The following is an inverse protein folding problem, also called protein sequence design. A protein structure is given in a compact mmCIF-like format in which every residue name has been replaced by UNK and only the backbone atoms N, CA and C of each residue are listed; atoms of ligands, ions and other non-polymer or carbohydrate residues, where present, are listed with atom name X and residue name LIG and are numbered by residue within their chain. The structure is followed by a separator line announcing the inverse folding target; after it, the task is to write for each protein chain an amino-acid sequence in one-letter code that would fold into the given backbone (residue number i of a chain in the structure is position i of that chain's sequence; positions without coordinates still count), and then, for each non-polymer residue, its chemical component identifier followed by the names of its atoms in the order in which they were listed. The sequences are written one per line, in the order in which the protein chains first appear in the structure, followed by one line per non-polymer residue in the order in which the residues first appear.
data_IF_816936595962
#
_entry.id   IF_816936595962
#
_cell.length_a   1.000
_cell.length_b   1.000
_cell.length_c   1.000
_cell.angle_alpha   90.00
_cell.angle_beta   90.00
_cell.angle_gamma   90.00
#
_symmetry.space_group_name_H-M   'P 1'
#
loop_
_entity.id
_entity.type
_entity.pdbx_description
1 polymer ?
#
# COMPACT_ATOMS: atom_id res chain seq x y z
N UNK A 1 8.80 -5.77 0.74
CA UNK A 1 7.28 -5.73 -0.39
C UNK A 1 6.49 -6.89 -0.65
N UNK A 2 5.56 -6.44 0.58
CA UNK A 2 4.21 -7.35 0.63
C UNK A 2 3.35 -7.38 -0.76
N UNK A 3 3.64 -8.72 -1.26
CA UNK A 3 2.52 -9.02 -2.36
C UNK A 3 1.34 -9.52 -1.64
N UNK A 4 0.69 -8.26 -1.20
CA UNK A 4 -0.77 -8.29 -1.56
C UNK A 4 -1.14 -8.73 -2.96
N UNK A 5 -1.52 -9.96 -3.65
CA UNK A 5 -2.14 -10.13 -4.11
C UNK A 5 -3.73 -9.67 -4.48
N UNK A 6 -3.41 -8.60 -5.17
CA UNK A 6 -4.88 -7.63 -5.05
C UNK A 6 -5.97 -8.69 -6.48
N UNK A 7 -6.69 -8.61 -5.99
CA UNK A 7 -8.00 -9.32 -6.52
C UNK A 7 -8.25 -8.98 -8.15
N UNK A 8 -7.63 -9.96 -8.49
CA UNK A 8 -7.76 -9.60 -10.30
C UNK A 8 -8.85 -9.77 -11.33
N UNK A 9 -9.72 -8.51 -11.00
CA UNK A 9 -10.87 -8.47 -11.99
C UNK A 9 -10.95 -8.29 -13.87
N UNK A 10 -11.42 -9.41 -14.30
CA UNK A 10 -12.13 -9.24 -15.68
C UNK A 10 -13.48 -8.37 -16.14
N UNK A 11 -12.45 -8.20 -17.32
CA UNK A 11 -14.11 -7.50 -17.67
C UNK A 11 -13.80 -7.62 -19.61
N UNK A 12 -15.05 -7.96 -20.38
CA UNK A 12 -14.98 -8.73 -21.41
C UNK A 12 -15.34 -7.61 -21.69
N UNK A 13 -15.51 -6.80 -23.72
CA UNK A 13 -16.64 -6.03 -24.27
C UNK A 13 -16.03 -6.29 -25.58
N UNK A 14 -17.38 -6.84 -26.01
CA UNK A 14 -17.69 -7.02 -27.76
C UNK A 14 -17.68 -5.93 -28.41
N UNK A 15 -17.57 -5.45 -29.74
CA UNK A 15 -17.96 -3.94 -30.41
C UNK A 15 -18.06 -4.39 -32.20
N UNK A 16 -17.99 -3.69 -32.92
CA UNK A 16 -18.00 -3.62 -34.29
C UNK A 16 -17.16 -2.52 -34.43
N UNK A 17 -16.46 -2.17 -35.40
CA UNK A 17 -15.58 -1.10 -35.59
C UNK A 17 -16.33 -0.46 -36.56
N UNK A 18 -16.17 0.90 -36.57
CA UNK A 18 -17.02 1.94 -37.78
C UNK A 18 -15.95 1.42 -39.38
N UNK A 19 -16.72 2.45 -40.35
CA UNK A 19 -16.15 2.69 -41.17
C UNK A 19 -14.70 2.45 -41.67
N UNK A 20 -14.49 3.53 -40.61
CA UNK A 20 -12.34 4.06 -40.85
C UNK A 20 -11.65 2.51 -40.16
N UNK A 21 -12.47 1.73 -39.71
CA UNK A 21 -11.81 0.41 -39.12
C UNK A 21 -11.46 0.76 -37.46
N UNK A 22 -11.82 1.82 -37.05
CA UNK A 22 -12.27 2.03 -35.29
C UNK A 22 -13.48 1.65 -34.69
N UNK A 23 -12.88 1.23 -33.50
CA UNK A 23 -14.18 1.48 -32.03
C UNK A 23 -13.09 2.04 -31.16
N UNK A 24 -14.24 2.54 -30.03
CA UNK A 24 -13.95 3.23 -28.89
C UNK A 24 -14.94 2.53 -27.84
N UNK A 25 -13.71 2.18 -27.05
CA UNK A 25 -14.61 1.77 -25.61
C UNK A 25 -14.00 2.46 -24.27
N UNK A 26 -15.06 3.48 -23.70
CA UNK A 26 -14.63 3.87 -22.56
C UNK A 26 -14.74 3.66 -21.08
N UNK A 27 -13.92 3.49 -20.69
CA UNK A 27 -14.21 2.61 -19.19
C UNK A 27 -14.18 4.08 -17.70
N UNK A 28 -14.71 3.90 -17.05
CA UNK A 28 -15.08 4.28 -15.78
C UNK A 28 -14.11 3.80 -15.02
N UNK A 29 -13.04 4.12 -13.95
CA UNK A 29 -12.40 3.54 -12.82
C UNK A 29 -13.40 4.53 -11.91
N UNK A 30 -14.48 4.35 -10.85
CA UNK A 30 -14.80 5.19 -9.73
C UNK A 30 -14.68 4.42 -8.75
N UNK A 31 -14.02 3.06 -8.36
CA UNK A 31 -14.20 2.68 -7.64
C UNK A 31 -13.07 2.10 -7.10
N UNK A 32 -11.74 2.93 -6.70
CA UNK A 32 -10.52 2.48 -6.76
C UNK A 32 -10.61 2.18 -5.35
N UNK A 33 -11.50 1.25 -4.46
CA UNK A 33 -10.83 0.68 -3.18
C UNK A 33 -9.89 -0.73 -3.05
N UNK A 34 -8.37 -0.26 -2.43
CA UNK A 34 -8.34 0.68 -1.67
C UNK A 34 -8.30 1.52 -2.31
N UNK A 35 -7.65 2.97 -2.14
CA UNK A 35 -6.98 4.33 -2.79
C UNK A 35 -5.42 4.02 -3.60
N UNK A 36 -5.41 3.01 -4.15
CA UNK A 36 -4.12 2.52 -4.24
C UNK A 36 -3.86 2.96 -6.27
N UNK A 37 -2.47 2.39 -6.70
CA UNK A 37 -2.71 2.71 -7.94
C UNK A 37 -2.44 1.62 -8.38
N UNK A 38 -3.59 1.43 -9.98
CA UNK A 38 -3.88 0.26 -10.27
C UNK A 38 -3.22 -0.26 -11.88
N UNK A 39 -2.75 -1.61 -12.00
CA UNK A 39 -2.05 -1.77 -13.51
C UNK A 39 -3.18 -2.59 -13.53
N UNK A 40 -3.47 -1.42 -15.13
CA UNK A 40 -4.54 -2.35 -15.95
C UNK A 40 -4.10 -2.88 -17.06
N UNK A 41 -4.54 -3.57 -17.37
CA UNK A 41 -4.16 -4.81 -18.91
C UNK A 41 -4.97 -4.64 -20.19
N UNK A 42 -5.01 -3.75 -20.54
CA UNK A 42 -5.83 -3.96 -22.18
C UNK A 42 -5.15 -4.87 -22.90
N UNK A 43 -6.71 -5.61 -23.33
CA UNK A 43 -5.72 -6.99 -24.51
C UNK A 43 -6.92 -6.84 -25.68
N UNK A 44 -6.81 -6.58 -26.83
CA UNK A 44 -7.71 -6.30 -28.11
C UNK A 44 -7.61 -6.96 -29.33
N UNK A 45 -8.66 -7.76 -29.47
CA UNK A 45 -8.65 -8.22 -30.75
C UNK A 45 -9.71 -8.17 -31.79
N UNK A 46 -8.93 -8.30 -33.14
CA UNK A 46 -10.22 -8.03 -34.25
C UNK A 46 -10.02 -8.82 -34.77
N UNK A 47 -11.44 -9.63 -35.66
CA UNK A 47 -11.72 -10.26 -36.23
C UNK A 47 -12.14 -9.77 -37.81
N UNK A 48 -11.71 -10.34 -39.02
CA UNK A 48 -11.66 -9.88 -40.22
C UNK A 48 -12.54 -10.79 -40.98
N UNK A 49 -12.95 -10.29 -42.26
CA UNK A 49 -14.27 -10.82 -42.81
C UNK A 49 -14.21 -13.03 -42.92
N UNK A 50 -12.36 -12.80 -43.25
CA UNK A 50 -12.04 -14.24 -43.76
C UNK A 50 -11.35 -15.05 -42.33
N UNK A 51 -12.35 -14.79 -40.90
CA UNK A 51 -11.80 -15.35 -39.58
C UNK A 51 -10.22 -15.23 -38.96
N UNK A 52 -9.46 -14.44 -39.36
CA UNK A 52 -8.37 -13.83 -39.09
C UNK A 52 -8.07 -13.20 -38.07
N UNK A 53 -7.45 -13.02 -37.02
CA UNK A 53 -7.73 -12.39 -35.79
C UNK A 53 -6.46 -11.73 -35.30
N UNK A 54 -5.88 -10.83 -35.03
CA UNK A 54 -5.15 -9.43 -34.64
C UNK A 54 -5.47 -9.46 -33.62
N UNK A 55 -4.34 -9.56 -32.42
CA UNK A 55 -4.42 -8.76 -30.92
C UNK A 55 -3.51 -8.27 -30.67
N UNK A 56 -3.68 -7.47 -30.21
CA UNK A 56 -2.87 -6.22 -29.44
C UNK A 56 -3.53 -6.22 -27.73
N UNK A 57 -1.94 -5.41 -26.97
CA UNK A 57 -2.29 -5.69 -26.05
C UNK A 57 -1.19 -4.21 -25.39
N UNK A 58 -1.64 -3.65 -24.33
CA UNK A 58 -1.11 -2.32 -23.95
C UNK A 58 -1.68 -2.79 -22.08
N UNK A 59 -0.17 -2.07 -21.46
CA UNK A 59 -0.50 -1.65 -19.79
C UNK A 59 -0.71 0.30 -19.34
N UNK A 60 -1.54 -0.09 -18.54
CA UNK A 60 -1.81 1.53 -18.19
C UNK A 60 -1.62 1.48 -16.69
N UNK A 61 -1.31 2.50 -16.23
CA UNK A 61 -0.95 3.30 -14.61
C UNK A 61 -2.09 3.54 -14.56
N UNK A 62 -3.45 3.30 -13.71
CA UNK A 62 -4.33 4.32 -12.60
C UNK A 62 -4.06 4.59 -11.76
N UNK A 63 -3.51 6.03 -11.68
CA UNK A 63 -3.60 6.96 -10.37
C UNK A 63 -5.05 7.25 -9.41
N UNK A 64 -5.17 6.83 -8.70
CA UNK A 64 -6.62 7.24 -7.59
C UNK A 64 -6.47 8.54 -7.43
N UNK A 65 -5.31 9.37 -7.38
CA UNK A 65 -5.10 10.63 -7.01
C UNK A 65 -4.18 11.25 -7.38
N UNK A 66 -4.36 12.64 -7.84
CA UNK A 66 -3.33 13.44 -7.85
C UNK A 66 -1.88 13.29 -7.06
N UNK A 67 -2.11 12.95 -5.87
CA UNK A 67 -1.33 13.12 -4.75
C UNK A 67 -0.49 11.60 -4.13
N UNK A 68 -0.12 11.45 -3.67
CA UNK A 68 0.57 10.50 -2.67
C UNK A 68 0.91 10.41 -1.94
N UNK A 69 0.50 9.58 -0.55
CA UNK A 69 1.14 9.49 0.82
C UNK A 69 1.98 8.32 1.09
N UNK A 70 3.27 8.86 1.27
CA UNK A 70 3.94 7.55 2.17
C UNK A 70 4.44 7.39 3.05
N UNK A 71 4.61 6.36 3.75
CA UNK A 71 4.90 6.28 4.92
C UNK A 71 5.87 5.19 5.62
N UNK A 72 7.03 5.90 6.33
CA UNK A 72 7.62 4.62 7.28
C UNK A 72 7.51 4.78 8.62
N UNK A 73 8.65 3.60 9.15
CA UNK A 73 9.11 3.70 10.38
C UNK A 73 10.16 3.00 10.16
N UNK A 74 10.95 3.41 11.50
CA UNK A 74 12.23 2.73 11.79
C UNK A 74 12.35 1.32 12.17
N UNK A 75 11.33 0.72 12.74
CA UNK A 75 11.37 -0.56 13.14
C UNK A 75 9.77 -0.90 12.89
N UNK A 76 9.56 -2.50 12.24
CA UNK A 76 8.47 -2.99 12.27
C UNK A 76 7.71 -4.46 13.50
N UNK A 77 8.91 -3.68 14.55
CA UNK A 77 8.66 -4.63 15.38
C UNK A 77 8.41 -3.91 16.86
N UNK A 78 8.30 -3.51 17.44
CA UNK A 78 8.13 -2.94 19.24
C UNK A 78 7.86 -3.81 20.20
N UNK A 79 8.23 -3.55 21.20
CA UNK A 79 7.56 -3.73 22.19
C UNK A 79 6.59 -3.08 22.89
N UNK A 80 5.08 -4.25 23.52
CA UNK A 80 3.89 -3.39 24.42
C UNK A 80 4.36 -2.43 25.22
N UNK A 81 3.97 -1.33 24.80
CA UNK A 81 4.23 -0.04 25.83
C UNK A 81 4.92 1.31 25.16
N UNK A 82 5.67 0.23 24.09
CA UNK A 82 6.97 1.35 23.54
C UNK A 82 5.62 2.17 22.40
N UNK A 83 6.72 3.07 21.75
CA UNK A 83 6.45 3.97 20.98
C UNK A 83 6.72 3.36 19.19
N UNK A 84 5.47 3.76 18.44
CA UNK A 84 5.52 3.59 17.36
C UNK A 84 5.93 5.13 16.24
N UNK A 85 6.96 5.36 15.96
CA UNK A 85 7.27 6.16 15.02
C UNK A 85 7.12 6.40 13.35
N UNK A 86 6.44 7.39 13.32
CA UNK A 86 6.12 7.53 11.68
C UNK A 86 6.44 8.47 11.56
N UNK A 87 6.84 8.39 10.13
CA UNK A 87 7.37 9.78 9.00
C UNK A 87 6.59 9.23 7.92
N UNK A 88 5.80 10.63 7.59
CA UNK A 88 5.07 10.87 6.18
C UNK A 88 5.22 12.02 5.84
N UNK A 89 5.20 11.65 4.43
CA UNK A 89 5.46 12.68 3.42
C UNK A 89 4.62 12.87 1.80
N UNK A 90 4.29 13.55 1.85
CA UNK A 90 3.08 14.10 0.51
C UNK A 90 3.82 14.31 -0.57
N UNK A 91 3.61 13.99 -1.98
CA UNK A 91 4.14 13.77 -3.18
C UNK A 91 2.84 14.55 -4.02
N UNK A 92 3.11 15.07 -5.32
CA UNK A 92 2.59 14.59 -6.65
C UNK A 92 2.77 13.74 -7.21
N UNK A 93 2.72 13.29 -8.57
CA UNK A 93 2.72 12.03 -9.53
C UNK A 93 4.47 12.33 -9.53
N UNK A 94 4.68 13.35 -9.57
CA UNK A 94 6.18 13.15 -10.32
C UNK A 94 7.16 13.02 -8.97
N UNK A 95 7.05 12.51 -7.61
CA UNK A 95 7.58 12.32 -7.05
C UNK A 95 8.20 13.68 -5.90
N UNK A 96 7.47 14.62 -6.38
CA UNK A 96 7.91 16.32 -5.43
C UNK A 96 6.92 16.42 -4.27
N UNK A 97 7.60 16.56 -3.07
CA UNK A 97 7.31 17.41 -2.03
C UNK A 97 6.01 18.56 -2.37
N UNK A 98 4.75 17.61 -1.42
CA UNK A 98 3.92 18.58 -1.90
C UNK A 98 3.64 19.75 0.33
N UNK A 99 3.69 20.89 0.19
CA UNK A 99 3.52 20.76 1.47
C UNK A 99 2.05 21.48 1.55
N UNK A 100 1.54 21.25 3.47
CA UNK A 100 0.40 22.06 3.31
C UNK A 100 -0.93 21.32 2.98
N UNK A 101 -0.54 20.09 3.12
CA UNK A 101 -1.74 19.10 3.00
C UNK A 101 -1.78 18.24 3.83
N UNK A 102 -3.26 18.12 4.70
CA UNK A 102 -3.53 17.33 5.70
C UNK A 102 -3.74 15.85 5.42
N UNK A 103 -2.49 15.32 5.87
CA UNK A 103 -2.66 13.19 6.01
C UNK A 103 -3.37 13.11 7.13
N UNK A 104 -4.02 12.10 7.22
CA UNK A 104 -4.29 11.40 8.45
C UNK A 104 -4.16 9.95 8.28
N UNK A 105 -3.13 9.76 9.70
CA UNK A 105 -2.38 8.23 9.93
C UNK A 105 -3.05 7.69 11.25
N UNK A 106 -3.62 6.21 10.63
CA UNK A 106 -4.57 5.56 11.60
C UNK A 106 -3.52 4.09 11.67
N UNK A 107 -3.47 4.16 13.35
CA UNK A 107 -2.94 3.16 13.31
C UNK A 107 -3.92 1.55 14.50
N UNK A 108 -4.19 0.96 13.40
CA UNK A 108 -5.61 0.31 14.05
C UNK A 108 -5.04 -1.77 14.52
N UNK A 109 -4.71 -1.57 15.18
CA UNK A 109 -5.40 -3.44 15.87
C UNK A 109 -6.56 -4.06 15.89
N UNK A 110 -6.65 -5.24 15.41
CA UNK A 110 -7.37 -5.87 15.14
C UNK A 110 -7.42 -7.16 15.64
N UNK A 111 -8.37 -7.97 16.54
CA UNK A 111 -8.45 -9.77 16.55
C UNK A 111 -9.50 -9.81 16.52
N UNK A 112 -9.58 -11.53 16.40
CA UNK A 112 -10.76 -11.97 15.75
C UNK A 112 -11.17 -13.12 17.13
N UNK A 113 -12.31 -13.10 17.32
CA UNK A 113 -13.35 -13.54 18.54
C UNK A 113 -14.59 -14.34 17.77
N UNK A 114 -14.61 -15.43 18.69
CA UNK A 114 -15.49 -15.92 17.89
C UNK A 114 -16.87 -15.81 18.56
N UNK A 115 -18.12 -15.74 18.51
CA UNK A 115 -19.16 -14.90 18.81
C UNK A 115 -20.48 -15.73 18.40
N UNK A 116 -21.26 -16.46 18.90
CA UNK A 116 -22.64 -17.01 18.29
C UNK A 116 -22.44 -17.92 17.35
N UNK A 117 -21.76 -18.79 16.93
CA UNK A 117 -21.41 -19.69 16.11
C UNK A 117 -20.65 -18.85 14.66
N UNK A 118 -20.18 -17.78 14.84
CA UNK A 118 -19.60 -16.77 13.48
C UNK A 118 -17.72 -16.35 14.87
N UNK A 119 -17.03 -16.15 13.49
CA UNK A 119 -15.78 -15.43 13.78
C UNK A 119 -16.53 -13.88 13.45
N UNK A 120 -16.00 -12.60 14.19
CA UNK A 120 -15.71 -11.51 14.20
C UNK A 120 -14.74 -10.53 13.99
N UNK A 121 -14.25 -9.99 12.98
CA UNK A 121 -13.46 -9.03 13.46
C UNK A 121 -14.12 -7.85 14.71
N UNK A 122 -13.02 -7.51 15.75
CA UNK A 122 -13.11 -6.59 16.34
C UNK A 122 -11.73 -5.76 16.48
N UNK A 123 -12.33 -4.04 16.39
CA UNK A 123 -10.87 -3.62 16.95
C UNK A 123 -10.57 -3.63 18.52
N UNK A 124 -9.36 -3.81 18.81
CA UNK A 124 -8.81 -3.54 20.01
C UNK A 124 -8.57 -2.03 20.48
N UNK A 125 -7.19 -1.72 19.53
CA UNK A 125 -7.18 -0.60 19.61
C UNK A 125 -7.11 0.17 18.22
N UNK A 126 -7.30 1.26 18.37
CA UNK A 126 -7.41 2.35 17.48
C UNK A 126 -6.61 3.79 17.55
N UNK A 127 -6.13 4.63 17.26
CA UNK A 127 -5.19 5.76 17.30
C UNK A 127 -5.68 6.57 15.87
N UNK A 128 -5.41 7.74 15.76
CA UNK A 128 -4.99 8.27 14.87
C UNK A 128 -4.65 9.77 15.11
N UNK A 129 -3.85 10.35 14.06
CA UNK A 129 -3.06 11.27 14.35
C UNK A 129 -3.02 12.02 12.69
N UNK A 130 -3.40 13.33 12.92
CA UNK A 130 -3.38 14.33 11.67
C UNK A 130 -2.25 15.11 11.69
N UNK A 131 -1.32 15.31 10.21
CA UNK A 131 -0.45 16.05 10.03
C UNK A 131 -0.61 16.88 8.63
N UNK A 132 0.22 18.25 8.75
CA UNK A 132 0.01 18.81 7.97
C UNK A 132 1.45 18.59 7.01
N UNK A 133 1.70 18.40 5.70
CA UNK A 133 2.87 17.98 4.77
C UNK A 133 3.98 19.06 4.63
N UNK A 134 5.06 18.96 4.86
CA UNK A 134 6.06 20.16 4.64
C UNK A 134 6.77 19.63 3.36
N UNK A 135 7.98 19.96 3.54
CA UNK A 135 9.20 19.69 2.61
C UNK A 135 10.12 18.84 2.93
N UNK A 136 9.47 18.55 4.43
CA UNK A 136 10.30 17.33 4.98
C UNK A 136 9.52 16.33 5.81
N UNK A 137 10.36 15.22 5.90
CA UNK A 137 9.35 14.13 6.76
C UNK A 137 8.31 14.74 7.75
N UNK A 138 7.32 14.55 8.13
CA UNK A 138 6.56 14.99 9.26
C UNK A 138 6.50 13.66 9.80
N UNK A 139 6.16 13.84 11.61
CA UNK A 139 5.77 12.73 12.26
C UNK A 139 4.59 12.50 12.92
N UNK A 140 4.46 11.43 13.11
CA UNK A 140 3.27 11.05 14.30
C UNK A 140 3.76 10.10 15.14
N UNK A 141 3.35 9.85 15.98
CA UNK A 141 3.58 8.95 17.22
C UNK A 141 2.24 7.60 17.70
N UNK A 142 2.46 6.39 17.90
CA UNK A 142 1.74 6.01 18.39
C UNK A 142 2.59 5.44 19.60
N UNK A 143 1.27 5.00 20.76
CA UNK A 143 1.98 3.77 21.67
C UNK A 143 1.56 2.66 21.55
N UNK A 144 1.98 1.64 21.95
CA UNK A 144 1.59 0.13 21.10
C UNK A 144 0.79 -0.42 22.85
N UNK A 145 -0.39 0.07 23.12
CA UNK A 145 -1.31 -0.42 24.16
C UNK A 145 -0.98 -2.36 23.97
N UNK A 146 -1.28 -2.33 23.18
CA UNK A 146 -1.36 -4.04 23.20
C UNK A 146 -0.67 -4.95 22.56
N UNK A 147 -0.39 -6.18 22.38
CA UNK A 147 0.15 -6.93 21.52
C UNK A 147 -0.72 -7.09 20.55
N UNK A 148 0.12 -7.27 19.34
CA UNK A 148 -0.39 -7.56 18.24
C UNK A 148 0.39 -7.37 16.97
N UNK A 149 -0.89 -7.35 15.63
CA UNK A 149 0.25 -6.72 14.15
C UNK A 149 -0.92 -5.25 14.09
N UNK A 150 -0.50 -4.56 14.14
CA UNK A 150 -1.32 -3.49 13.74
C UNK A 150 -1.30 -3.04 12.70
N UNK A 151 -2.16 -2.59 11.79
CA UNK A 151 -2.17 -2.11 10.62
C UNK A 151 -2.34 -0.71 10.84
N UNK A 152 -1.07 0.55 10.04
CA UNK A 152 -0.43 1.44 10.29
C UNK A 152 -1.24 1.69 8.41
N UNK A 153 -2.54 2.87 8.07
CA UNK A 153 -2.70 3.45 6.87
C UNK A 153 -2.43 4.80 7.10
N UNK A 154 -1.85 5.68 5.94
CA UNK A 154 -2.54 6.79 6.29
C UNK A 154 -2.64 7.00 4.40
N UNK A 155 -3.79 8.38 4.52
CA UNK A 155 -4.61 8.75 3.67
C UNK A 155 -4.10 9.95 3.16
N UNK A 156 -4.40 10.23 2.03
CA UNK A 156 -4.74 12.43 1.32
C UNK A 156 -5.34 11.92 0.70
N UNK A 157 -5.95 13.25 0.43
CA UNK A 157 -7.03 13.95 -0.40
C UNK A 157 -6.52 14.77 -1.65
N UNK A 158 -7.11 14.66 -2.52
CA UNK A 158 -6.22 15.91 -3.53
C UNK A 158 -7.07 16.96 -3.57
N UNK A 159 -7.26 17.93 -5.07
CA UNK A 159 -8.32 18.98 -5.02
C UNK A 159 -9.37 18.40 -5.21
N UNK A 160 -9.72 17.30 -6.02
CA UNK A 160 -10.69 16.80 -6.46
C UNK A 160 -11.69 15.98 -5.23
N UNK A 161 -11.14 16.03 -4.14
CA UNK A 161 -11.42 14.73 -3.19
C UNK A 161 -11.01 13.48 -3.29
N UNK A 162 -10.38 13.45 -4.44
CA UNK A 162 -9.48 11.89 -4.62
C UNK A 162 -8.58 11.07 -3.46
N UNK A 163 -9.19 10.03 -2.95
CA UNK A 163 -7.86 9.73 -1.62
C UNK A 163 -6.97 8.85 -2.90
N UNK A 164 -5.71 8.99 -1.91
CA UNK A 164 -4.81 8.15 -1.64
C UNK A 164 -4.19 7.73 -0.68
N UNK A 165 -4.15 6.48 -0.20
CA UNK A 165 -4.10 5.76 0.70
C UNK A 165 -2.53 4.63 0.54
N UNK A 166 -2.06 4.46 1.71
CA UNK A 166 -0.37 3.18 2.02
C UNK A 166 -0.49 2.54 3.15
N UNK A 167 0.09 1.83 2.90
CA UNK A 167 -0.50 0.93 4.37
C UNK A 167 0.66 -0.32 4.41
N UNK A 168 1.20 0.01 5.87
CA UNK A 168 2.09 -1.25 6.25
C UNK A 168 1.72 -1.88 7.74
N UNK A 169 2.10 -2.83 7.99
CA UNK A 169 2.49 -3.19 9.40
C UNK A 169 3.33 -3.46 10.27
N UNK A 170 3.08 -3.15 12.03
CA UNK A 170 4.14 -3.30 12.66
C UNK A 170 3.29 -4.44 13.91
N UNK A 171 4.40 -5.29 14.22
CA UNK A 171 4.02 -6.43 14.94
C UNK A 171 4.32 -6.13 16.23
N UNK A 172 3.81 -6.03 17.50
CA UNK A 172 3.93 -5.52 18.78
C UNK A 172 4.00 -7.05 19.66
N UNK A 173 5.43 -6.82 20.68
CA UNK A 173 5.18 -8.05 21.76
C UNK A 173 3.91 -8.43 22.14
N UNK A 174 3.92 -9.52 22.70
CA UNK A 174 2.72 -9.79 24.04
C UNK A 174 1.27 -9.80 23.42
N UNK A 175 1.16 -10.18 21.68
CA UNK A 175 -0.27 -10.83 21.37
C UNK A 175 0.21 -12.25 21.76
N UNK A 176 -1.65 -12.67 21.15
CA UNK A 176 -1.89 -14.00 21.32
C UNK A 176 -1.50 -14.99 20.01
N UNK A 177 -0.99 -14.43 18.74
CA UNK A 177 -0.56 -15.06 17.32
C UNK A 177 0.40 -14.09 17.04
N UNK A 178 1.23 -15.70 16.71
CA UNK A 178 2.49 -14.88 16.35
C UNK A 178 2.77 -13.83 14.99
N UNK A 179 3.57 -13.26 14.69
CA UNK A 179 3.43 -12.17 13.29
C UNK A 179 3.49 -13.07 12.51
N UNK A 180 2.52 -12.10 11.23
CA UNK A 180 1.85 -12.79 9.85
C UNK A 180 3.32 -12.72 9.04
N UNK A 181 3.72 -14.18 8.41
CA UNK A 181 4.83 -13.92 7.05
C UNK A 181 5.46 -12.71 6.92
N UNK A 182 4.47 -11.76 6.83
CA UNK A 182 4.93 -10.52 6.06
C UNK A 182 5.32 -9.23 6.55
N UNK A 183 5.34 -9.61 8.01
CA UNK A 183 6.21 -8.55 8.57
C UNK A 183 7.70 -8.65 8.48
N UNK A 184 8.24 -7.58 7.86
CA UNK A 184 9.79 -7.58 7.31
C UNK A 184 10.22 -7.47 8.91
N UNK A 185 11.13 -8.44 9.33
CA UNK A 185 12.20 -8.33 10.63
C UNK A 185 13.20 -7.61 10.63
N UNK A 186 14.11 -7.46 11.61
CA UNK A 186 14.97 -6.66 11.46
C UNK A 186 16.12 -7.54 11.11
N UNK A 187 16.46 -7.48 10.12
CA UNK A 187 17.65 -7.92 9.59
C UNK A 187 18.96 -7.62 10.27
N UNK A 188 20.27 -8.20 10.99
CA UNK A 188 21.30 -8.20 11.62
C UNK A 188 21.87 -7.67 9.66
N UNK A 189 22.91 -7.11 9.11
CA UNK A 189 23.84 -7.23 8.32
C UNK A 189 24.96 -7.50 9.04
N UNK A 190 26.07 -8.56 8.94
CA UNK A 190 27.31 -7.87 9.30
C UNK A 190 27.85 -7.57 7.92
N UNK A 191 28.55 -6.51 7.85
CA UNK A 191 29.67 -5.76 6.89
C UNK A 191 30.92 -6.18 7.43
N UNK A 192 31.32 -7.05 6.79
CA UNK A 192 32.93 -6.84 7.54
C UNK A 192 34.01 -5.96 7.09
N UNK A 193 34.63 -5.62 8.03
CA UNK A 193 35.55 -3.85 8.06
C UNK A 193 36.55 -4.63 6.93
N UNK A 194 37.16 -5.65 6.41
CA UNK A 194 37.82 -5.77 5.39
C UNK A 194 37.58 -6.82 4.26
N UNK A 195 38.29 -7.32 3.28
CA UNK A 195 37.96 -8.16 2.87
C UNK A 195 38.32 -9.76 2.83
N UNK A 196 39.51 -9.61 3.88
CA UNK A 196 40.62 -10.66 4.19
C UNK A 196 41.01 -10.73 5.50
N UNK A 197 40.50 -11.44 6.33
CA UNK A 197 40.99 -11.56 7.81
C UNK A 197 42.31 -12.63 7.40
N UNK A 198 43.15 -12.55 8.87
CA UNK A 198 44.60 -12.99 9.24
C UNK A 198 43.95 -13.80 10.51
N UNK A 199 44.36 -14.87 11.18
CA UNK A 199 44.01 -15.54 12.29
C UNK A 199 44.72 -14.18 13.29
N UNK A 200 43.99 -14.40 14.28
CA UNK A 200 44.30 -12.98 14.89
C UNK A 200 43.68 -11.47 15.27
N UNK A 201 43.25 -11.50 13.65
CA UNK A 201 42.09 -10.33 13.32
C UNK A 201 40.50 -10.42 14.08
N UNK A 202 40.77 -9.17 14.05
CA UNK A 202 39.18 -8.77 14.57
C UNK A 202 38.26 -8.02 14.00
N UNK A 203 37.52 -8.61 13.93
CA UNK A 203 36.35 -8.56 13.12
C UNK A 203 35.05 -8.00 13.34
#
# INVERSE_FOLDING_TARGET
YGENYGQTTSQSFKGITDASGKHLLKLDFEDANPARPYAVRASGSVQDVNRQTWSSTTNLLVHPSDLYVGIKTPRTFVNKGEKIDIESIVSDLDGKLVANRTATIKAVLKDWTFDKGAWKEEIVDEQSCEIKSTDKPSKCEFIAKQGGTYTITASVMDDRERPNESEFTVWVSGGKTPPKRNVEQEEANLIPSKKDYKAGDVA
#
